data_IF_540106492364
#
_entry.id   IF_540106492364
#
_cell.length_a   1.000
_cell.length_b   1.000
_cell.length_c   1.000
_cell.angle_alpha   90.00
_cell.angle_beta   90.00
_cell.angle_gamma   90.00
#
_symmetry.space_group_name_H-M   'P 1'
#
loop_
_entity.id
_entity.type
_entity.pdbx_description
1 polymer ?
#
# COMPACT_ATOMS: atom_id res chain seq x y z
N UNK A 1 1.58 11.86 -19.85
CA UNK A 1 1.51 10.64 -19.01
C UNK A 1 2.43 11.26 -17.77
N UNK A 2 1.74 11.38 -16.31
CA UNK A 2 2.57 12.02 -15.40
C UNK A 2 3.56 10.93 -15.37
N UNK A 3 5.06 11.83 -15.16
CA UNK A 3 6.26 11.26 -14.74
C UNK A 3 6.70 10.32 -13.71
N UNK A 4 6.97 9.28 -13.67
CA UNK A 4 7.59 8.59 -12.26
C UNK A 4 8.07 9.65 -11.13
N UNK A 5 7.74 10.09 -10.06
CA UNK A 5 8.61 11.33 -9.25
C UNK A 5 9.57 10.65 -8.60
N UNK A 6 10.58 10.62 -8.52
CA UNK A 6 11.78 9.80 -7.93
C UNK A 6 12.66 10.77 -6.84
N UNK A 7 12.13 10.66 -5.19
CA UNK A 7 12.71 11.54 -4.29
C UNK A 7 13.86 10.68 -3.59
N UNK A 8 14.92 11.01 -3.40
CA UNK A 8 16.00 10.22 -2.66
C UNK A 8 16.21 11.19 -1.37
N UNK A 9 16.31 10.36 -0.28
CA UNK A 9 16.64 10.70 1.31
C UNK A 9 17.95 10.43 1.75
N UNK A 10 18.58 11.79 2.64
CA UNK A 10 19.62 11.39 2.87
C UNK A 10 20.00 9.70 4.03
N UNK A 11 18.96 9.87 4.77
CA UNK A 11 18.75 8.06 5.68
C UNK A 11 17.43 7.63 5.79
N UNK A 12 17.19 6.84 6.75
CA UNK A 12 15.79 6.37 6.83
C UNK A 12 15.01 7.05 7.62
N UNK A 13 15.65 8.55 8.36
CA UNK A 13 14.56 9.41 9.35
C UNK A 13 14.55 10.15 8.38
N UNK A 14 14.98 10.89 7.79
CA UNK A 14 14.70 11.57 6.54
C UNK A 14 13.58 11.10 5.38
N UNK A 15 13.43 9.88 4.93
CA UNK A 15 12.36 9.25 4.21
C UNK A 15 11.58 9.06 4.87
N UNK A 16 11.04 8.62 5.97
CA UNK A 16 10.38 8.31 6.94
C UNK A 16 9.62 10.27 7.28
N UNK A 17 10.24 11.02 7.52
CA UNK A 17 10.11 12.38 7.55
C UNK A 17 9.14 12.88 6.69
N UNK A 18 9.85 12.79 5.56
CA UNK A 18 9.13 13.24 3.72
C UNK A 18 7.67 12.58 4.13
N UNK A 19 7.51 11.70 4.03
CA UNK A 19 6.62 10.30 3.77
C UNK A 19 5.51 10.70 4.93
N UNK A 20 5.92 11.12 5.82
CA UNK A 20 4.89 11.44 6.39
C UNK A 20 4.46 12.79 6.45
N UNK A 21 4.87 14.05 6.09
CA UNK A 21 4.89 15.22 5.19
C UNK A 21 3.86 15.00 4.53
N UNK A 22 4.15 14.20 3.20
CA UNK A 22 3.28 13.88 1.60
C UNK A 22 2.18 13.38 2.47
N UNK A 23 2.14 12.76 3.22
CA UNK A 23 0.83 11.65 3.49
C UNK A 23 -0.09 12.53 4.37
N UNK A 24 0.41 13.71 5.36
CA UNK A 24 -0.33 14.75 6.09
C UNK A 24 -1.15 15.81 4.66
N UNK A 25 -0.25 15.89 4.34
CA UNK A 25 -0.38 17.03 2.90
C UNK A 25 -1.97 16.65 2.03
N UNK A 26 -1.13 15.17 1.35
CA UNK A 26 -2.30 14.59 1.13
C UNK A 26 -3.80 14.14 1.84
N UNK A 27 -3.58 13.81 3.15
CA UNK A 27 -4.52 14.06 4.08
C UNK A 27 -5.28 15.50 4.50
N UNK A 28 -5.07 16.13 4.55
CA UNK A 28 -5.77 17.61 5.05
C UNK A 28 -6.34 18.34 3.42
N UNK A 29 -6.01 17.94 1.79
CA UNK A 29 -5.99 18.07 0.82
C UNK A 29 -7.53 17.45 0.34
N UNK A 30 -7.43 16.01 0.72
CA UNK A 30 -8.84 14.81 0.57
C UNK A 30 -10.01 15.54 1.74
N UNK A 31 -9.50 15.63 2.94
CA UNK A 31 -10.26 15.91 3.66
C UNK A 31 -10.93 17.05 3.84
N UNK A 32 -10.33 17.87 3.11
CA UNK A 32 -10.95 19.72 2.42
C UNK A 32 -12.01 19.19 1.44
N UNK A 33 -11.29 18.38 0.89
CA UNK A 33 -12.38 18.12 -0.50
C UNK A 33 -13.34 17.04 -0.16
N UNK A 34 -13.20 16.36 0.11
CA UNK A 34 -14.36 15.62 0.47
C UNK A 34 -14.86 14.52 1.61
N UNK A 35 -14.56 15.57 2.92
CA UNK A 35 -14.77 15.27 4.24
C UNK A 35 -13.90 14.16 4.68
N UNK A 36 -13.24 13.21 3.86
CA UNK A 36 -12.22 12.08 4.04
C UNK A 36 -11.34 11.99 3.36
N UNK A 37 -10.15 10.90 4.20
CA UNK A 37 -9.06 10.45 3.48
C UNK A 37 -8.69 9.19 3.43
N UNK A 38 -9.26 8.45 2.37
CA UNK A 38 -9.57 6.68 2.44
C UNK A 38 -7.84 6.35 1.88
N UNK A 39 -7.19 5.73 2.63
CA UNK A 39 -5.37 5.26 2.31
C UNK A 39 -6.08 3.43 2.30
N UNK A 40 -4.89 3.44 1.93
CA UNK A 40 -4.55 1.81 1.98
C UNK A 40 -3.13 1.15 2.06
N UNK A 41 -3.14 0.80 3.30
CA UNK A 41 -1.87 0.47 4.23
C UNK A 41 -0.98 -0.91 3.59
N UNK A 42 0.17 -0.81 3.73
CA UNK A 42 1.11 -1.94 3.09
C UNK A 42 2.00 -2.51 4.80
N UNK A 43 2.44 -4.09 5.03
CA UNK A 43 2.85 -4.49 5.82
C UNK A 43 4.32 -4.14 5.59
N UNK A 44 5.17 -4.33 6.55
CA UNK A 44 6.84 -4.61 6.56
C UNK A 44 7.40 -3.79 7.55
N UNK A 45 9.13 -3.47 7.43
CA UNK A 45 9.86 -2.91 8.19
C UNK A 45 9.57 -1.26 7.66
N UNK A 46 9.09 -1.03 6.79
CA UNK A 46 9.43 0.15 6.61
C UNK A 46 8.18 0.88 6.41
N UNK A 47 7.01 0.45 6.39
CA UNK A 47 5.59 1.34 6.85
C UNK A 47 5.60 1.34 8.29
N UNK A 48 6.67 0.51 8.76
CA UNK A 48 6.43 0.74 10.45
C UNK A 48 7.46 1.82 10.84
N UNK A 49 8.59 2.30 10.01
CA UNK A 49 9.04 3.61 9.85
C UNK A 49 8.11 4.33 9.88
N UNK A 50 7.45 4.52 8.86
CA UNK A 50 6.52 5.60 8.58
C UNK A 50 5.39 5.89 9.89
N UNK A 51 4.91 4.29 10.11
CA UNK A 51 4.19 4.83 11.28
C UNK A 51 3.92 5.29 12.70
N UNK A 52 6.01 5.09 13.19
CA UNK A 52 6.79 5.59 14.11
C UNK A 52 6.48 6.81 14.26
N UNK A 53 7.28 7.80 12.60
CA UNK A 53 7.28 9.38 12.21
C UNK A 53 5.92 9.53 12.61
N UNK A 54 5.03 9.44 11.65
CA UNK A 54 3.25 9.85 12.40
C UNK A 54 3.18 9.98 13.80
N UNK A 55 3.41 9.24 14.26
CA UNK A 55 2.68 8.95 15.77
C UNK A 55 3.74 9.98 16.66
N UNK A 56 4.73 10.10 16.22
CA UNK A 56 5.93 10.84 17.15
C UNK A 56 5.48 12.12 16.91
N UNK A 57 6.00 11.83 15.50
CA UNK A 57 6.19 14.04 14.85
C UNK A 57 4.64 14.20 14.08
N UNK A 58 4.16 13.93 13.81
CA UNK A 58 2.90 14.27 13.22
C UNK A 58 1.24 13.83 13.51
N UNK A 59 1.03 13.66 14.90
CA UNK A 59 -0.27 13.32 15.52
C UNK A 59 -0.78 14.65 15.92
N UNK A 60 -0.90 15.46 15.71
CA UNK A 60 -1.47 16.77 15.74
C UNK A 60 -1.71 17.44 13.97
N UNK A 61 -1.31 16.82 13.57
CA UNK A 61 -1.19 17.42 11.91
C UNK A 61 -2.30 17.16 11.32
N UNK A 62 -3.01 16.11 11.42
CA UNK A 62 -4.38 15.47 10.92
C UNK A 62 -5.33 15.48 11.53
N UNK A 63 -6.90 15.44 11.16
CA UNK A 63 -7.82 15.00 11.86
C UNK A 63 -8.01 13.61 11.64
N UNK A 64 -8.00 12.43 12.60
CA UNK A 64 -7.41 11.06 12.56
C UNK A 64 -9.18 10.33 12.28
N UNK A 65 -9.99 11.48 13.16
CA UNK A 65 -11.36 11.07 12.36
C UNK A 65 -11.88 10.70 11.19
N UNK A 66 -11.27 11.29 10.42
CA UNK A 66 -11.73 11.70 9.06
C UNK A 66 -10.68 10.80 7.92
N UNK A 67 -9.82 9.32 9.03
CA UNK A 67 -8.75 9.07 7.70
C UNK A 67 -10.00 7.58 8.06
N UNK A 68 -9.28 6.79 6.85
CA UNK A 68 -10.33 5.81 6.40
C UNK A 68 -9.14 4.74 6.12
N UNK A 69 -9.09 3.32 6.87
CA UNK A 69 -8.17 2.88 6.63
C UNK A 69 -8.10 1.57 6.26
N UNK A 70 -7.70 1.11 5.09
CA UNK A 70 -7.65 -0.55 4.16
C UNK A 70 -5.96 -0.74 4.00
N UNK A 71 -6.17 -1.77 3.49
CA UNK A 71 -4.90 -2.45 3.71
C UNK A 71 -4.75 -3.27 1.72
N UNK A 72 -3.71 -2.90 1.23
CA UNK A 72 -3.59 -3.06 -0.13
C UNK A 72 -3.51 -4.31 -0.33
N UNK A 73 -2.55 -5.42 0.70
CA UNK A 73 -2.56 -6.81 0.76
C UNK A 73 -2.38 -7.27 2.60
N UNK A 74 -3.34 -8.81 2.29
CA UNK A 74 -2.59 -9.07 4.16
C UNK A 74 -2.36 -10.37 3.56
N UNK A 75 -1.92 -11.34 4.46
CA UNK A 75 -1.40 -12.78 4.89
C UNK A 75 -2.79 -13.26 5.00
N UNK A 76 -2.99 -14.61 4.80
CA UNK A 76 -3.91 -15.28 5.18
C UNK A 76 -3.79 -16.28 6.40
N UNK A 77 -3.77 -15.57 7.41
CA UNK A 77 -3.73 -15.47 8.71
C UNK A 77 -4.31 -14.94 9.62
N UNK A 78 -4.93 -15.40 10.71
CA UNK A 78 -5.93 -14.79 11.72
C UNK A 78 -5.50 -13.07 12.18
N UNK A 79 -6.39 -12.55 12.33
CA UNK A 79 -5.92 -10.75 12.11
C UNK A 79 -4.98 -10.37 13.77
N UNK A 80 -4.60 -11.60 14.69
CA UNK A 80 -3.76 -11.22 15.70
C UNK A 80 -2.48 -12.44 15.51
N UNK A 81 -2.25 -12.59 14.69
CA UNK A 81 -1.16 -12.88 13.89
C UNK A 81 0.27 -12.44 14.59
N UNK A 82 1.35 -12.68 14.14
CA UNK A 82 2.44 -12.10 14.25
C UNK A 82 2.94 -11.81 12.67
N UNK A 83 2.31 -12.14 11.74
CA UNK A 83 2.53 -12.10 10.03
C UNK A 83 1.62 -11.10 10.06
N UNK A 84 -0.11 -10.70 10.47
CA UNK A 84 -0.83 -9.78 9.65
C UNK A 84 -0.15 -8.87 10.05
N UNK A 85 -0.65 -8.01 8.42
CA UNK A 85 -0.60 -6.73 8.48
C UNK A 85 -1.23 -5.87 9.16
N UNK A 86 -2.54 -6.32 9.05
CA UNK A 86 -3.16 -5.46 10.13
C UNK A 86 -3.02 -5.51 11.93
N UNK A 87 -2.21 -6.57 12.19
CA UNK A 87 -1.60 -6.30 13.75
C UNK A 87 -0.82 -5.61 13.83
N UNK A 88 0.39 -5.52 12.77
CA UNK A 88 1.44 -4.14 12.55
C UNK A 88 1.05 -3.25 12.62
N UNK A 89 0.12 -2.72 11.77
CA UNK A 89 -0.46 -1.49 11.65
C UNK A 89 -1.31 -0.79 12.83
N UNK A 90 -1.86 -1.83 13.74
CA UNK A 90 -2.75 -1.60 14.99
C UNK A 90 -1.99 -1.20 16.39
N UNK A 91 -0.85 -2.31 16.30
CA UNK A 91 0.70 -2.13 17.42
C UNK A 91 1.36 -1.10 17.44
N UNK A 92 1.89 -0.25 15.96
CA UNK A 92 2.44 0.39 15.63
C UNK A 92 1.37 1.95 15.30
N UNK A 93 0.46 2.33 15.01
CA UNK A 93 -0.25 3.45 14.39
C UNK A 93 -1.70 3.38 15.00
N UNK A 94 -2.58 2.89 14.65
CA UNK A 94 -4.18 2.39 15.06
C UNK A 94 -4.47 2.69 16.74
N UNK A 95 -3.60 1.94 17.34
CA UNK A 95 -3.64 2.17 18.68
C UNK A 95 -3.18 3.33 19.28
N UNK A 96 -2.65 4.17 18.55
CA UNK A 96 -1.74 5.39 19.27
C UNK A 96 -2.28 6.61 18.95
N UNK A 97 -3.20 6.91 18.17
CA UNK A 97 -3.53 8.04 17.47
C UNK A 97 -4.91 7.94 17.58
N UNK A 98 -5.87 8.91 17.82
CA UNK A 98 -7.79 8.75 17.82
C UNK A 98 -8.20 8.21 16.06
N UNK A 99 -7.90 7.27 16.57
CA UNK A 99 -8.80 6.93 15.15
C UNK A 99 -10.02 6.16 15.68
N UNK A 100 -10.93 6.38 14.96
CA UNK A 100 -12.45 5.90 15.12
C UNK A 100 -12.33 4.30 15.07
N UNK A 101 -12.55 2.91 15.68
CA UNK A 101 -13.04 1.69 14.87
C UNK A 101 -13.45 1.70 13.84
N UNK A 102 -15.03 2.49 13.21
CA UNK A 102 -16.06 2.48 12.37
C UNK A 102 -14.98 2.52 10.99
N UNK A 103 -13.77 3.42 11.32
CA UNK A 103 -12.97 3.62 9.72
C UNK A 103 -11.64 3.11 9.47
N UNK A 104 -11.88 1.72 10.43
CA UNK A 104 -10.70 0.69 9.82
C UNK A 104 -11.44 -0.55 9.43
N UNK A 105 -11.19 -0.78 8.18
CA UNK A 105 -11.45 -1.95 7.51
C UNK A 105 -10.44 -2.64 7.03
N UNK A 106 -10.39 -3.91 7.86
CA UNK A 106 -9.66 -4.68 7.56
C UNK A 106 -9.32 -5.80 6.60
N UNK A 107 -8.76 -6.58 6.50
CA UNK A 107 -9.43 -8.03 5.55
C UNK A 107 -9.70 -8.74 6.46
N UNK A 108 -10.67 -9.43 6.06
CA UNK A 108 -11.47 -10.92 7.06
C UNK A 108 -10.41 -12.09 6.94
N UNK A 109 -9.31 -12.04 6.78
CA UNK A 109 -8.20 -13.13 7.00
C UNK A 109 -8.62 -14.39 7.52
N UNK A 110 -9.31 -14.04 8.55
CA UNK A 110 -9.56 -15.25 9.45
C UNK A 110 -9.82 -16.28 8.76
N UNK A 111 -11.29 -16.44 8.04
CA UNK A 111 -11.91 -16.84 7.48
C UNK A 111 -11.02 -17.91 6.36
N UNK A 112 -11.71 -19.07 6.43
CA UNK A 112 -11.18 -20.59 6.41
C UNK A 112 -11.11 -20.54 4.96
N UNK A 113 -11.72 -19.84 4.02
CA UNK A 113 -11.30 -20.02 2.38
C UNK A 113 -10.42 -17.96 2.20
N UNK A 114 -9.49 -18.72 1.92
CA UNK A 114 -8.78 -17.06 1.26
C UNK A 114 -9.86 -16.37 0.31
N UNK A 115 -10.49 -16.90 -0.99
CA UNK A 115 -11.63 -16.64 -2.02
C UNK A 115 -12.39 -15.71 -1.39
N UNK A 116 -13.08 -16.75 -0.36
CA UNK A 116 -13.92 -15.69 -0.13
C UNK A 116 -13.51 -14.52 0.79
N UNK A 117 -12.98 -14.32 2.31
CA UNK A 117 -12.03 -13.06 2.56
C UNK A 117 -11.45 -12.21 1.23
N UNK A 118 -11.17 -12.57 0.17
CA UNK A 118 -10.91 -11.74 -1.03
C UNK A 118 -12.11 -11.04 -1.50
N UNK A 119 -13.41 -11.99 -1.78
CA UNK A 119 -14.79 -11.79 -2.08
C UNK A 119 -15.44 -10.60 -1.42
N UNK A 120 -15.34 -10.83 0.07
CA UNK A 120 -16.20 -10.50 0.99
C UNK A 120 -15.15 -8.95 1.55
N UNK A 121 -14.03 -8.71 1.11
CA UNK A 121 -13.11 -7.59 1.38
C UNK A 121 -13.59 -6.77 0.28
N UNK A 122 -13.40 -7.24 -0.88
CA UNK A 122 -14.11 -6.31 -1.86
C UNK A 122 -15.51 -5.66 -2.00
N UNK A 123 -16.24 -6.68 -1.67
CA UNK A 123 -17.69 -5.87 -1.00
C UNK A 123 -17.64 -4.88 -0.50
N UNK A 124 -16.87 -5.14 1.01
CA UNK A 124 -16.67 -4.00 2.11
C UNK A 124 -16.35 -2.22 1.07
N UNK A 125 -15.62 -2.59 0.35
CA UNK A 125 -14.94 -1.76 -0.42
C UNK A 125 -15.96 -1.06 -1.40
N UNK A 126 -16.24 -1.75 -2.11
CA UNK A 126 -17.60 -1.55 -3.18
C UNK A 126 -18.77 -0.93 -2.35
N UNK A 127 -19.13 -1.43 -1.43
CA UNK A 127 -20.31 -0.25 -0.38
C UNK A 127 -19.58 0.92 -0.11
N UNK A 128 -18.57 0.85 0.35
CA UNK A 128 -17.85 1.78 0.79
C UNK A 128 -17.50 3.40 0.15
N UNK A 129 -17.12 3.29 -0.92
CA UNK A 129 -16.94 3.89 -2.30
C UNK A 129 -18.17 3.46 -3.16
N UNK A 130 -19.22 3.31 -2.79
CA UNK A 130 -20.33 3.59 -3.67
C UNK A 130 -20.29 3.14 -5.28
N UNK A 131 -19.60 2.06 -5.22
CA UNK A 131 -19.36 1.90 -6.59
C UNK A 131 -20.40 1.39 -7.44
N UNK A 132 -20.51 1.86 -8.80
CA UNK A 132 -21.76 1.17 -9.67
C UNK A 132 -20.84 0.03 -10.33
N UNK A 133 -21.64 -1.03 -11.07
CA UNK A 133 -20.96 -2.02 -11.74
C UNK A 133 -19.48 -1.70 -12.76
N UNK A 134 -18.37 -2.80 -12.48
CA UNK A 134 -17.11 -2.49 -13.27
C UNK A 134 -16.66 -0.93 -12.90
N UNK A 135 -16.60 -0.13 -11.93
CA UNK A 135 -15.90 0.77 -11.52
C UNK A 135 -14.89 0.59 -10.54
N UNK A 136 -14.04 0.85 -10.08
CA UNK A 136 -12.63 1.03 -9.29
C UNK A 136 -13.18 2.06 -8.61
N UNK A 137 -12.42 1.83 -6.85
CA UNK A 137 -12.22 2.55 -6.05
C UNK A 137 -11.53 3.86 -6.30
N UNK A 138 -11.34 4.71 -5.98
CA UNK A 138 -10.22 6.09 -6.02
C UNK A 138 -9.56 6.30 -4.68
N UNK A 139 -8.65 5.50 -4.27
CA UNK A 139 -7.99 5.49 -3.07
C UNK A 139 -7.59 7.07 -3.13
N UNK A 140 -7.46 7.62 -2.33
CA UNK A 140 -6.92 9.03 -2.30
C UNK A 140 -5.09 8.48 -2.03
N UNK A 141 -4.44 7.41 -1.14
CA UNK A 141 -3.83 7.31 -0.75
C UNK A 141 -3.50 5.55 -1.00
N UNK A 142 -1.97 5.26 -1.53
CA UNK A 142 -1.90 3.72 -1.46
C UNK A 142 -0.85 3.37 -1.42
N UNK A 143 -0.06 3.04 -0.17
CA UNK A 143 1.45 2.99 0.40
C UNK A 143 1.57 1.52 -0.28
N UNK A 144 2.78 1.00 -0.86
CA UNK A 144 3.00 0.35 -1.45
C UNK A 144 4.52 0.11 -1.11
N UNK A 145 5.34 -0.99 -0.64
CA UNK A 145 6.33 -1.88 -0.58
C UNK A 145 7.03 -2.53 -2.02
N UNK A 146 8.02 -2.98 -2.14
CA UNK A 146 8.82 -3.76 -3.16
C UNK A 146 9.40 -4.78 -2.75
N UNK A 147 9.44 -5.88 -3.27
CA UNK A 147 10.15 -7.49 -2.74
C UNK A 147 11.08 -7.61 -3.33
N UNK A 148 12.17 -8.72 -3.10
CA UNK A 148 13.10 -8.83 -3.31
C UNK A 148 13.21 -9.94 -5.14
N UNK A 149 12.04 -9.62 -5.13
CA UNK A 149 11.63 -10.55 -6.93
C UNK A 149 10.62 -9.32 -7.65
N UNK A 150 10.61 -7.88 -7.08
CA UNK A 150 9.85 -6.79 -7.64
C UNK A 150 8.31 -6.91 -7.43
N UNK A 151 7.90 -7.99 -6.85
CA UNK A 151 6.38 -7.98 -6.45
C UNK A 151 5.98 -6.70 -5.11
N UNK A 152 4.76 -6.36 -5.83
CA UNK A 152 4.37 -5.11 -4.49
C UNK A 152 2.53 -5.88 -4.40
N UNK A 153 2.33 -5.29 -3.33
CA UNK A 153 1.67 -6.09 -2.66
C UNK A 153 1.47 -7.46 -2.18
N UNK A 154 0.53 -7.91 -2.84
CA UNK A 154 0.95 -9.67 -3.05
C UNK A 154 0.67 -10.27 -4.27
N UNK A 155 1.08 -9.09 -5.58
CA UNK A 155 1.26 -8.98 -7.08
C UNK A 155 2.82 -10.13 -7.07
N UNK A 156 2.93 -11.15 -6.88
CA UNK A 156 4.29 -11.94 -7.23
C UNK A 156 4.44 -12.66 -9.08
N UNK A 157 5.59 -12.47 -9.29
CA UNK A 157 6.06 -12.69 -10.47
C UNK A 157 5.09 -14.08 -10.84
N UNK A 158 4.65 -14.07 -12.15
CA UNK A 158 4.33 -15.33 -12.80
C UNK A 158 2.78 -15.90 -11.97
N UNK A 159 2.09 -15.40 -10.87
CA UNK A 159 1.23 -15.78 -9.86
C UNK A 159 -0.69 -14.55 -10.65
N UNK A 160 -1.43 -15.70 -11.17
CA UNK A 160 -2.64 -15.38 -11.43
C UNK A 160 -3.29 -14.12 -11.18
N UNK A 161 -3.26 -13.67 -10.02
CA UNK A 161 -3.44 -12.15 -9.89
C UNK A 161 -2.90 -10.97 -10.77
N UNK A 162 -1.75 -11.23 -11.12
CA UNK A 162 -1.25 -10.13 -12.41
C UNK A 162 -2.29 -9.94 -13.40
N UNK A 163 -2.97 -11.09 -13.94
CA UNK A 163 -4.07 -10.80 -15.27
C UNK A 163 -5.79 -10.55 -14.87
N UNK A 164 -5.41 -10.43 -13.65
CA UNK A 164 -7.04 -10.01 -12.85
C UNK A 164 -7.06 -8.37 -13.65
N UNK A 165 -8.14 -8.23 -13.89
CA UNK A 165 -9.30 -7.14 -14.51
C UNK A 165 -10.24 -6.52 -14.22
N UNK A 166 -11.01 -7.57 -13.29
CA UNK A 166 -12.45 -7.42 -13.20
C UNK A 166 -12.86 -6.88 -11.30
N UNK A 167 -12.35 -7.70 -10.84
CA UNK A 167 -12.28 -7.97 -9.60
C UNK A 167 -11.22 -7.08 -8.72
N UNK A 168 -11.72 -6.09 -7.55
CA UNK A 168 -11.07 -5.19 -6.65
C UNK A 168 -9.45 -6.26 -5.99
N UNK A 169 -10.16 -7.31 -5.36
CA UNK A 169 -9.20 -8.07 -4.46
C UNK A 169 -9.74 -9.09 -5.03
N UNK A 170 -8.34 -9.84 -5.04
CA UNK A 170 -8.15 -11.57 -5.34
C UNK A 170 -7.76 -12.18 -3.89
N UNK A 171 -8.02 -13.66 -3.99
CA UNK A 171 -7.43 -14.70 -3.60
C UNK A 171 -5.54 -15.04 -4.19
N UNK A 172 -4.33 -14.74 -4.31
CA UNK A 172 -3.51 -15.05 -4.72
C UNK A 172 -2.53 -16.14 -4.17
N UNK A 173 -2.88 -17.60 -4.62
CA UNK A 173 -1.39 -18.61 -4.15
C UNK A 173 -0.31 -18.07 -5.00
N UNK A 174 0.86 -17.75 -4.22
CA UNK A 174 2.46 -17.45 -4.04
C UNK A 174 3.06 -19.28 -3.52
N UNK A 175 2.90 -19.87 -4.72
CA UNK A 175 3.76 -21.26 -4.66
C UNK A 175 4.87 -21.47 -3.84
N UNK A 176 5.94 -20.23 -3.88
CA UNK A 176 7.33 -20.00 -3.32
C UNK A 176 7.16 -20.15 -1.69
N UNK A 177 6.29 -19.59 -1.23
CA UNK A 177 5.35 -19.25 -0.07
C UNK A 177 4.57 -20.33 0.81
N UNK A 178 4.09 -21.34 -0.40
CA UNK A 178 2.96 -22.39 -0.15
C UNK A 178 2.08 -21.84 0.71
N UNK A 179 1.23 -20.61 0.43
CA UNK A 179 0.19 -19.89 1.19
C UNK A 179 -1.09 -18.71 -0.17
N UNK A 180 -1.71 -19.14 0.43
CA UNK A 180 -2.49 -17.73 -0.03
C UNK A 180 -2.24 -16.50 0.54
N UNK A 181 -2.19 -15.32 -0.32
CA UNK A 181 -2.33 -13.92 0.04
C UNK A 181 -3.24 -13.25 -0.42
N UNK A 182 -4.19 -12.40 0.66
CA UNK A 182 -5.05 -11.23 -0.37
C UNK A 182 -4.66 -10.36 -0.25
N UNK A 183 -5.15 -9.84 -2.12
CA UNK A 183 -4.51 -8.55 -2.84
C UNK A 183 -5.61 -8.17 -3.41
N UNK A 184 -4.98 -6.46 -3.79
CA UNK A 184 -5.68 -5.55 -4.56
C UNK A 184 -4.95 -5.99 -5.89
N UNK A 185 -5.72 -5.71 -6.93
CA UNK A 185 -5.66 -6.11 -8.14
C UNK A 185 -5.03 -4.51 -8.42
N UNK A 186 -4.29 -4.94 -9.99
CA UNK A 186 -3.91 -3.56 -11.00
C UNK A 186 -4.48 -2.13 -11.28
N UNK A 187 -6.29 -3.04 -11.51
CA UNK A 187 -7.13 -2.08 -11.72
C UNK A 187 -6.91 -0.73 -10.28
N UNK A 188 -7.50 -1.55 -9.52
CA UNK A 188 -7.71 -0.79 -7.86
C UNK A 188 -6.18 -0.13 -8.29
N UNK A 189 -4.84 -0.37 -7.99
CA UNK A 189 -3.63 0.34 -7.21
C UNK A 189 -3.79 1.11 -8.93
N UNK A 190 -4.15 1.33 -10.17
CA UNK A 190 -3.64 1.65 -10.74
C UNK A 190 -4.92 3.30 -10.81
N UNK A 191 -6.06 2.82 -10.26
CA UNK A 191 -7.59 4.12 -10.26
C UNK A 191 -6.62 5.04 -9.00
N UNK A 192 -5.85 4.77 -8.28
CA UNK A 192 -5.57 5.87 -7.02
C UNK A 192 -5.24 7.12 -7.30
N UNK A 193 -5.30 8.06 -6.85
CA UNK A 193 -4.98 9.65 -6.12
C UNK A 193 -3.76 9.71 -6.39
N UNK A 194 -3.01 8.63 -5.58
CA UNK A 194 -1.97 8.56 -5.18
C UNK A 194 -1.01 7.36 -4.96
N UNK A 195 -0.01 6.76 -5.25
CA UNK A 195 0.62 5.41 -5.01
C UNK A 195 2.10 6.26 -4.80
N UNK A 196 2.41 5.90 -3.76
CA UNK A 196 4.06 6.33 -3.02
C UNK A 196 4.15 4.80 -2.92
N UNK A 197 5.71 4.13 -3.75
CA UNK A 197 6.53 3.15 -3.16
C UNK A 197 7.75 4.05 -2.27
N UNK A 198 7.17 3.42 -1.01
CA UNK A 198 8.12 3.81 0.38
C UNK A 198 9.77 2.45 -0.12
N UNK A 199 10.43 2.18 0.30
CA UNK A 199 11.53 1.52 -0.15
C UNK A 199 13.01 2.33 0.89
N UNK A 200 13.35 1.41 1.72
CA UNK A 200 14.76 1.78 1.99
C UNK A 200 15.55 0.55 2.54
N UNK A 201 17.08 0.75 2.68
CA UNK A 201 18.08 -0.19 2.60
C UNK A 201 18.44 -0.70 1.50
N UNK A 202 19.89 -1.20 1.73
CA UNK A 202 20.53 -1.14 0.38
C UNK A 202 20.29 -2.84 -0.10
N UNK A 203 20.26 -3.53 0.40
CA UNK A 203 19.23 -4.53 0.14
C UNK A 203 18.39 -4.85 -1.33
N UNK A 204 17.47 -3.41 -1.17
CA UNK A 204 16.56 -3.00 -2.27
C UNK A 204 17.42 -2.63 -3.78
N UNK A 205 18.77 -1.94 -3.29
CA UNK A 205 19.42 -1.29 -4.34
C UNK A 205 19.35 -1.96 -5.68
N UNK A 206 19.48 -3.21 -6.01
CA UNK A 206 19.59 -3.66 -7.54
C UNK A 206 18.05 -3.78 -8.11
N UNK A 207 16.81 -4.25 -7.13
CA UNK A 207 16.14 -4.63 -7.31
C UNK A 207 15.09 -2.86 -7.68
N UNK A 208 15.30 -1.95 -7.15
CA UNK A 208 14.82 -0.35 -7.49
C UNK A 208 15.75 -0.28 -8.86
N UNK A 209 16.86 -0.25 -8.67
CA UNK A 209 17.76 -0.28 -10.39
C UNK A 209 16.80 -1.17 -11.27
N UNK A 210 16.41 -2.16 -11.43
CA UNK A 210 15.90 -2.75 -12.27
C UNK A 210 14.60 -2.63 -12.53
N UNK A 211 13.48 -1.72 -11.66
CA UNK A 211 12.09 -1.27 -11.57
C UNK A 211 12.35 0.18 -12.04
N UNK A 212 12.96 0.69 -11.91
CA UNK A 212 13.38 2.07 -12.30
C UNK A 212 13.88 2.72 -14.08
N UNK A 213 14.82 1.53 -14.26
CA UNK A 213 15.90 1.94 -15.38
C UNK A 213 15.74 0.21 -16.43
N UNK A 214 15.16 -0.83 -16.32
CA UNK A 214 15.20 -1.41 -16.75
C UNK A 214 13.90 -2.01 -17.16
N UNK A 215 13.34 -1.55 -18.47
CA UNK A 215 11.46 -1.65 -18.59
C UNK A 215 11.92 -2.93 -19.17
N UNK A 216 12.94 -3.89 -19.42
CA UNK A 216 12.89 -5.38 -20.20
C UNK A 216 12.47 -6.10 -18.93
N UNK A 217 12.82 -5.78 -17.64
CA UNK A 217 12.97 -6.17 -16.73
C UNK A 217 11.24 -7.19 -16.04
N UNK A 218 10.36 -6.30 -16.65
CA UNK A 218 8.66 -7.27 -16.58
C UNK A 218 8.52 -7.23 -14.85
N UNK A 219 8.59 -6.70 -14.37
CA UNK A 219 8.59 -6.37 -12.87
C UNK A 219 6.97 -6.41 -12.12
N UNK A 220 6.43 -7.04 -11.20
CA UNK A 220 5.21 -6.89 -11.01
C UNK A 220 4.90 -5.11 -10.51
N UNK A 221 5.83 -4.07 -9.91
CA UNK A 221 5.71 -3.17 -9.35
C UNK A 221 6.17 -2.30 -10.42
N UNK A 222 6.31 -2.39 -11.75
CA UNK A 222 6.51 -1.71 -12.82
C UNK A 222 4.90 -1.59 -13.59
N UNK A 223 4.06 -2.21 -13.00
CA UNK A 223 2.73 -2.22 -13.85
C UNK A 223 1.80 -1.04 -13.38
N UNK A 224 2.38 -0.96 -11.71
CA UNK A 224 1.87 -0.15 -10.97
C UNK A 224 2.09 1.63 -11.83
N UNK A 225 0.69 2.24 -12.45
CA UNK A 225 0.89 3.05 -13.16
C UNK A 225 -0.54 4.04 -13.00
N UNK A 226 -0.61 4.49 -12.21
CA UNK A 226 -1.93 5.69 -11.94
C UNK A 226 -1.98 6.28 -13.30
N UNK A 227 -3.30 6.04 -13.55
CA UNK A 227 -3.32 6.68 -14.62
C UNK A 227 -4.02 8.19 -14.67
N UNK A 228 -4.82 8.66 -13.62
CA UNK A 228 -4.90 9.83 -13.56
C UNK A 228 -3.82 10.42 -11.81
N UNK A 229 -3.30 9.33 -11.38
CA UNK A 229 -2.47 9.90 -10.15
C UNK A 229 -1.36 10.00 -9.81
N UNK A 230 -0.85 10.29 -9.03
CA UNK A 230 0.47 10.63 -8.66
C UNK A 230 1.51 9.22 -8.77
N UNK A 231 2.39 9.07 -8.70
CA UNK A 231 3.36 7.42 -9.00
C UNK A 231 4.74 8.20 -8.20
N UNK A 232 4.69 8.07 -6.48
CA UNK A 232 6.40 8.75 -5.76
C UNK A 232 7.15 7.17 -5.61
N UNK A 233 8.32 7.34 -5.80
CA UNK A 233 9.53 6.84 -5.66
C UNK A 233 10.17 6.97 -4.45
N UNK A 234 10.01 7.04 -3.12
CA UNK A 234 10.90 7.59 -1.97
C UNK A 234 11.87 6.98 -1.39
N UNK A 235 12.76 6.46 -1.71
CA UNK A 235 14.06 6.08 -1.39
C UNK A 235 15.29 6.36 -0.42
N UNK A 236 15.29 5.56 0.70
CA UNK A 236 16.53 6.42 1.37
C UNK A 236 17.98 6.07 0.08
N UNK A 237 19.47 6.56 0.48
CA UNK A 237 20.28 6.63 -0.11
C UNK A 237 20.51 4.96 -0.32
N UNK A 238 20.31 4.33 0.55
CA UNK A 238 20.66 2.59 0.28
C UNK A 238 19.65 2.11 -0.72
N UNK A 239 18.57 2.15 -0.78
CA UNK A 239 18.18 1.74 -2.03
C UNK A 239 18.23 2.10 -3.17
N UNK A 240 18.61 3.78 -3.16
CA UNK A 240 18.92 4.24 -4.13
C UNK A 240 20.69 3.64 -4.81
N UNK A 241 21.20 3.19 -3.99
CA UNK A 241 22.84 3.33 -4.33
C UNK A 241 23.08 2.50 -5.67
N UNK A 242 22.22 2.11 -6.22
CA UNK A 242 22.57 1.82 -7.79
C UNK A 242 21.82 2.54 -8.95
N UNK A 243 21.06 3.23 -8.44
CA UNK A 243 20.84 4.27 -9.50
C UNK A 243 21.69 5.41 -10.15
N UNK A 244 22.64 5.43 -10.00
CA UNK A 244 23.45 6.41 -10.35
C UNK A 244 24.57 5.81 -11.40
#
# INVERSE_FOLDING_TARGET
MPSDQVEIFGSPQELFHAAAEKFCTLGAEAIAATGKFKIALSGGSTPRGLHQELVTHFASRLDWSKVFFFWGDERHVPPDSAESNYRMARETLLSKLPIPPENIFRVPSELPDARQAAAKYGQTIQKLFRLEHDSFPRFDFILLGMGPDGHTASLFPGTAALQEKDHLVVANWVEKLNTFRITFTYPVLNHAACVMFLINGDEKAEMVRRALKDPTANLPCQKVRPGDGELLWYLDKGAALKLQ
#
